data_IF_107788643642
#
_entry.id   IF_107788643642
#
_cell.length_a   1.000
_cell.length_b   1.000
_cell.length_c   1.000
_cell.angle_alpha   90.00
_cell.angle_beta   90.00
_cell.angle_gamma   90.00
#
_symmetry.space_group_name_H-M   'P 1'
#
loop_
_entity.id
_entity.type
_entity.pdbx_description
1 polymer ?
#
# COMPACT_ATOMS: atom_id res chain seq x y z
N UNK A 1 -10.36 7.66 -3.43
CA UNK A 1 -8.64 7.78 -4.11
C UNK A 1 -8.26 6.72 -4.81
N UNK A 2 -7.31 7.33 -6.01
CA UNK A 2 -6.92 6.98 -7.12
C UNK A 2 -5.91 6.03 -6.48
N UNK A 3 -5.40 5.19 -7.56
CA UNK A 3 -4.50 3.66 -7.07
C UNK A 3 -2.97 4.43 -6.66
N UNK A 4 -2.30 5.96 -7.42
CA UNK A 4 -1.43 6.73 -7.50
C UNK A 4 -1.52 7.14 -5.98
N UNK A 5 -2.10 7.65 -5.56
CA UNK A 5 -2.44 7.87 -4.11
C UNK A 5 -2.58 6.88 -3.11
N UNK A 6 -2.48 5.71 -3.17
CA UNK A 6 -2.73 4.65 -2.43
C UNK A 6 -1.35 3.79 -2.49
N UNK A 7 -0.72 3.49 -3.35
CA UNK A 7 0.39 2.90 -3.44
C UNK A 7 1.11 3.49 -4.81
N UNK A 8 3.05 3.79 -4.19
CA UNK A 8 3.94 3.74 -5.61
C UNK A 8 4.47 2.28 -5.15
N UNK A 9 5.33 2.01 -7.00
CA UNK A 9 6.23 1.23 -7.30
C UNK A 9 7.28 1.89 -8.04
N UNK A 10 8.62 1.49 -7.18
CA UNK A 10 9.61 2.22 -7.97
C UNK A 10 11.25 1.06 -8.30
N UNK A 11 11.32 0.71 -9.27
CA UNK A 11 12.09 -0.13 -8.98
C UNK A 11 13.56 -0.03 -8.82
N UNK A 12 13.73 1.50 -8.64
CA UNK A 12 15.30 1.87 -8.09
C UNK A 12 15.07 2.35 -6.65
N UNK A 13 13.63 1.75 -5.96
CA UNK A 13 13.34 2.16 -4.58
C UNK A 13 12.94 1.33 -3.85
N UNK A 14 13.46 0.68 -2.87
CA UNK A 14 13.09 -0.60 -2.21
C UNK A 14 12.71 -2.04 -3.13
N UNK A 15 13.33 -1.91 -3.87
CA UNK A 15 13.42 -2.82 -5.07
C UNK A 15 12.43 -3.02 -5.69
N UNK A 16 11.42 -2.32 -5.53
CA UNK A 16 9.93 -2.18 -6.32
C UNK A 16 9.26 -3.05 -5.51
N UNK A 17 9.57 -2.76 -4.51
CA UNK A 17 8.23 -3.13 -2.95
C UNK A 17 7.10 -2.62 -3.46
N UNK A 18 6.04 -2.56 -3.42
CA UNK A 18 4.83 -1.53 -3.48
C UNK A 18 4.36 -0.92 -1.88
N UNK A 19 4.47 0.10 -1.65
CA UNK A 19 4.26 0.86 -0.40
C UNK A 19 3.37 1.94 -0.22
N UNK A 20 2.76 2.32 0.40
CA UNK A 20 2.39 3.63 0.52
C UNK A 20 2.50 4.52 0.28
N UNK A 21 1.63 5.37 -0.70
CA UNK A 21 1.94 6.27 -1.43
C UNK A 21 2.70 7.52 -0.32
N UNK A 22 4.15 8.30 -0.33
CA UNK A 22 4.24 9.06 0.71
C UNK A 22 5.19 8.22 1.37
N UNK A 23 5.57 7.22 1.49
CA UNK A 23 5.75 6.42 2.44
C UNK A 23 7.15 5.20 2.31
N UNK A 24 7.26 4.55 3.16
CA UNK A 24 8.55 3.11 2.64
C UNK A 24 7.80 1.90 2.94
N UNK A 25 6.27 2.26 3.71
CA UNK A 25 5.96 1.07 4.03
C UNK A 25 5.10 0.13 3.26
N UNK A 26 5.31 -1.43 3.00
CA UNK A 26 4.95 -1.96 2.72
C UNK A 26 3.56 -2.50 2.26
N UNK A 27 2.54 -2.14 1.18
CA UNK A 27 1.14 -2.73 1.21
C UNK A 27 0.73 -4.07 1.95
N UNK A 28 1.56 -4.93 1.82
CA UNK A 28 1.19 -6.35 2.81
C UNK A 28 1.66 -6.30 4.19
N UNK A 29 2.55 -5.33 4.36
CA UNK A 29 2.37 -5.41 6.26
C UNK A 29 1.28 -5.48 6.56
N UNK A 30 0.08 -4.47 6.26
CA UNK A 30 -1.35 -4.25 6.62
C UNK A 30 -1.84 -5.11 6.57
N UNK A 31 -2.02 -6.51 5.74
CA UNK A 31 -2.18 -7.44 5.85
C UNK A 31 -1.58 -8.36 6.42
N UNK A 32 -0.27 -8.18 7.04
CA UNK A 32 0.34 -9.36 7.83
C UNK A 32 -0.41 -9.01 9.22
N UNK A 33 -0.14 -7.72 9.46
CA UNK A 33 -0.97 -7.48 10.73
C UNK A 33 -2.44 -8.11 10.81
N UNK A 34 -3.55 -7.32 9.80
CA UNK A 34 -4.65 -7.98 9.62
C UNK A 34 -4.90 -9.66 10.11
N UNK A 35 -3.93 -10.03 9.43
CA UNK A 35 -3.56 -12.09 9.06
C UNK A 35 -3.47 -12.54 10.63
N UNK A 36 -2.46 -11.37 11.37
CA UNK A 36 -2.04 -12.29 12.75
C UNK A 36 -3.11 -11.66 14.50
N UNK A 37 -4.38 -11.04 13.46
CA UNK A 37 -5.45 -10.77 14.22
C UNK A 37 -5.52 -9.31 14.72
N UNK A 38 -4.07 -8.88 14.54
CA UNK A 38 -4.35 -7.16 15.13
C UNK A 38 -5.03 -6.24 14.43
N UNK A 39 -5.25 -5.14 14.78
CA UNK A 39 -6.15 -4.12 14.44
C UNK A 39 -5.38 -3.40 13.15
N UNK A 40 -6.55 -2.14 12.58
CA UNK A 40 -6.55 -1.52 12.08
C UNK A 40 -5.46 -0.45 12.65
N UNK A 41 -6.34 -0.01 13.83
CA UNK A 41 -5.28 1.05 14.80
C UNK A 41 -4.18 0.77 15.46
N UNK A 42 -4.05 -0.80 15.61
CA UNK A 42 -2.16 -0.63 16.03
C UNK A 42 -1.47 -1.14 14.76
N UNK A 43 -1.80 -1.01 13.62
CA UNK A 43 -0.98 -0.64 12.21
C UNK A 43 -0.68 0.55 11.94
N UNK A 44 -1.66 1.76 12.48
CA UNK A 44 -1.90 3.46 12.30
C UNK A 44 -1.37 3.42 13.30
N UNK A 45 -0.70 3.09 14.40
CA UNK A 45 -0.27 3.69 15.69
C UNK A 45 1.37 3.33 15.30
N UNK A 46 1.95 1.83 14.69
CA UNK A 46 2.95 2.05 14.73
C UNK A 46 3.66 2.68 12.88
N UNK A 47 2.74 2.23 12.07
CA UNK A 47 2.86 3.64 10.96
C UNK A 47 2.18 4.31 10.90
N UNK A 48 2.54 5.14 11.51
CA UNK A 48 1.81 7.09 11.51
C UNK A 48 1.75 7.92 10.34
N UNK A 49 2.48 7.73 9.34
CA UNK A 49 3.03 7.71 8.08
C UNK A 49 1.70 7.74 7.32
N UNK A 50 1.25 6.15 7.43
CA UNK A 50 -0.28 5.59 6.50
C UNK A 50 -1.39 6.39 6.74
N UNK A 51 -2.10 7.01 6.28
CA UNK A 51 -3.61 7.98 6.52
C UNK A 51 -4.05 6.57 6.58
N UNK A 52 -5.26 6.99 7.39
CA UNK A 52 -6.47 5.76 7.43
C UNK A 52 -6.92 5.41 5.84
N UNK A 53 -7.48 6.14 5.58
CA UNK A 53 -8.18 6.66 4.30
C UNK A 53 -7.24 5.83 3.52
N UNK A 54 -6.21 5.44 3.25
CA UNK A 54 -5.10 5.18 1.88
C UNK A 54 -4.92 3.31 3.29
N UNK A 55 -5.12 2.97 4.11
CA UNK A 55 -5.00 2.44 4.53
C UNK A 55 -6.34 1.20 4.47
N UNK A 56 -7.42 2.15 4.23
CA UNK A 56 -9.15 1.16 3.94
C UNK A 56 -9.24 1.20 2.50
N UNK A 57 -8.47 2.52 1.38
CA UNK A 57 -9.13 2.55 0.28
C UNK A 57 -7.76 1.17 -0.41
N UNK A 58 -7.31 0.87 0.20
CA UNK A 58 -5.92 -0.35 -0.16
C UNK A 58 -7.31 -2.39 0.03
N UNK A 59 -7.59 -2.21 1.31
CA UNK A 59 -8.65 -2.92 1.58
C UNK A 59 -9.66 -3.02 0.74
N UNK A 60 -10.67 -2.07 0.27
CA UNK A 60 -11.97 -1.76 -0.78
C UNK A 60 -10.90 -2.15 -2.32
N UNK A 61 -10.14 -1.32 -2.56
CA UNK A 61 -9.52 -2.14 -3.60
C UNK A 61 -8.82 -3.63 -3.88
N UNK A 62 -8.67 -4.20 -2.66
CA UNK A 62 -7.27 -5.32 -2.87
C UNK A 62 -6.08 -5.07 -3.30
N UNK A 63 -5.36 -6.54 -2.34
CA UNK A 63 -3.81 -6.05 -3.49
C UNK A 63 -3.65 -6.48 -4.22
N UNK A 64 -4.12 -7.31 -4.74
CA UNK A 64 -3.87 -7.80 -6.48
C UNK A 64 -4.48 -7.40 -7.25
N UNK A 65 -5.44 -6.57 -7.23
CA UNK A 65 -5.74 -5.23 -7.99
C UNK A 65 -4.68 -3.84 -7.95
N UNK A 66 -4.53 -3.70 -6.71
CA UNK A 66 -3.47 -2.34 -6.37
C UNK A 66 -2.27 -2.79 -7.19
N UNK A 67 -1.69 -4.06 -7.38
CA UNK A 67 -0.69 -5.01 -8.09
C UNK A 67 -0.78 -4.39 -9.75
N UNK A 68 -1.79 -4.84 -9.96
CA UNK A 68 -1.88 -5.21 -11.31
C UNK A 68 -2.25 -3.71 -11.75
N UNK A 69 -2.94 -2.26 -11.05
CA UNK A 69 -3.00 -1.05 -11.53
C UNK A 69 -1.78 -0.95 -11.74
N UNK A 70 -0.68 -0.56 -10.71
CA UNK A 70 0.64 -0.47 -11.57
C UNK A 70 1.37 -0.89 -12.75
N UNK A 71 1.05 -2.07 -12.76
CA UNK A 71 1.53 -2.70 -14.48
C UNK A 71 1.53 -2.02 -15.15
N UNK A 72 0.35 -1.13 -15.45
CA UNK A 72 -0.33 -0.52 -16.29
C UNK A 72 0.38 0.85 -16.86
N UNK A 73 0.55 1.43 -15.89
CA UNK A 73 1.34 2.57 -15.37
C UNK A 73 2.76 2.72 -15.18
N UNK A 74 3.54 1.47 -15.77
CA UNK A 74 4.83 1.33 -16.04
C UNK A 74 5.62 1.28 -17.43
N UNK A 75 4.40 1.02 -18.34
CA UNK A 75 3.87 1.23 -19.55
C UNK A 75 3.78 2.36 -20.40
N UNK A 76 3.55 3.38 -19.82
CA UNK A 76 2.92 4.91 -20.36
C UNK A 76 4.28 5.76 -19.92
N UNK A 77 5.22 5.35 -19.32
CA UNK A 77 6.26 6.71 -19.20
C UNK A 77 7.18 6.55 -19.88
#
# INVERSE_FOLDING_TARGET
MNADQIVWIDPERMSGTPCFTGTRVPISTLKAYLGEGDTMEMFLDDFPSVSREQALALLEMGEDKALAIVSDHALAA
#
